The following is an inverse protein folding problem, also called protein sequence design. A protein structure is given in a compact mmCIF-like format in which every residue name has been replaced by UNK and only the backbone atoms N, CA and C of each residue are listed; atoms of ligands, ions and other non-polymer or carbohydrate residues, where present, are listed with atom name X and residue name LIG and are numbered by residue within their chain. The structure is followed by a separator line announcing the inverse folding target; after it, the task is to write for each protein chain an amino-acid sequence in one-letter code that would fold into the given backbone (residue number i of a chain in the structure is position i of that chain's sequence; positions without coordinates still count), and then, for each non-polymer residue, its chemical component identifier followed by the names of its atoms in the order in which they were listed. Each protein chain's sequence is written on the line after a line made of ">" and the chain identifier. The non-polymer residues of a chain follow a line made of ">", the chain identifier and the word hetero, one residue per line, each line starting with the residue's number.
data_IF_407347720461
#
_entry.id   IF_407347720461
#
_cell.length_a   1.000
_cell.length_b   1.000
_cell.length_c   1.000
_cell.angle_alpha   90.00
_cell.angle_beta   90.00
_cell.angle_gamma   90.00
#
_symmetry.space_group_name_H-M   'P 1'
#
loop_
_entity.id
_entity.type
_entity.pdbx_description
1 polymer ?
#
# COMPACT_ATOMS: atom_id res chain seq x y z
N UNK A 1 -11.77 -14.54 3.57
CA UNK A 1 -11.70 -12.58 3.86
C UNK A 1 -10.55 -12.47 3.73
N UNK A 2 -10.30 -11.57 3.41
CA UNK A 2 -8.79 -11.19 3.63
C UNK A 2 -7.93 -10.36 4.69
N UNK A 3 -7.25 -10.83 5.37
CA UNK A 3 -6.65 -9.73 6.48
C UNK A 3 -5.48 -9.44 6.27
N UNK A 4 -5.31 -8.29 5.69
CA UNK A 4 -3.87 -7.80 5.02
C UNK A 4 -3.58 -6.86 6.32
N UNK A 5 -2.25 -7.21 6.85
CA UNK A 5 -2.19 -5.98 7.58
C UNK A 5 -1.45 -4.85 7.16
N UNK A 6 -1.89 -3.38 8.08
CA UNK A 6 -1.80 -2.20 7.50
C UNK A 6 -0.66 -1.78 8.94
N UNK A 7 0.04 -1.07 7.68
CA UNK A 7 0.93 -0.58 8.67
C UNK A 7 1.39 0.61 8.25
N UNK A 8 1.17 1.47 9.41
CA UNK A 8 1.27 3.18 9.01
C UNK A 8 2.69 3.74 9.48
N UNK A 9 3.17 4.78 8.61
CA UNK A 9 4.75 4.88 8.56
C UNK A 9 4.69 6.42 7.71
N UNK A 10 5.11 7.19 8.72
CA UNK A 10 5.68 8.40 8.10
C UNK A 10 6.48 8.54 6.51
N UNK A 11 5.61 8.91 5.65
CA UNK A 11 6.20 9.02 4.32
C UNK A 11 6.40 10.63 3.91
N UNK A 12 7.38 10.51 2.70
CA UNK A 12 6.72 11.52 1.87
C UNK A 12 5.57 11.81 1.64
N UNK A 13 5.15 12.96 1.31
CA UNK A 13 4.12 13.37 0.89
C UNK A 13 3.34 12.73 -0.28
N UNK A 14 4.68 13.06 -1.41
CA UNK A 14 3.76 12.41 -2.59
C UNK A 14 3.75 11.13 -2.82
N UNK A 15 3.86 10.41 -1.37
CA UNK A 15 3.57 8.85 -1.33
C UNK A 15 2.94 8.02 -0.30
N UNK A 16 1.62 7.98 -1.24
CA UNK A 16 0.45 7.92 -0.37
C UNK A 16 0.47 5.53 0.36
N UNK A 17 1.35 5.41 -0.23
CA UNK A 17 0.97 3.88 0.10
C UNK A 17 1.46 3.12 -0.88
N UNK A 18 2.12 1.33 -0.20
CA UNK A 18 2.75 0.45 -1.29
C UNK A 18 2.56 -0.63 -0.52
N UNK A 19 2.21 -1.80 -1.23
CA UNK A 19 2.31 -3.02 -0.65
C UNK A 19 3.65 -3.90 -0.76
N UNK A 20 3.78 -4.46 0.32
CA UNK A 20 5.37 -4.89 0.07
C UNK A 20 5.07 -6.49 0.92
N UNK A 21 6.18 -7.41 0.76
CA UNK A 21 5.99 -8.74 1.02
C UNK A 21 6.97 -8.79 2.69
N UNK A 22 6.26 -9.53 3.65
CA UNK A 22 6.68 -9.72 5.00
C UNK A 22 7.88 -10.73 4.83
N UNK A 23 8.08 -10.48 6.21
CA UNK A 23 9.64 -12.00 6.24
C UNK A 23 8.87 -13.24 5.75
N UNK A 24 7.70 -13.66 6.02
CA UNK A 24 7.05 -15.23 5.47
C UNK A 24 6.40 -14.72 3.98
N UNK A 25 6.56 -14.02 3.23
CA UNK A 25 6.19 -13.27 2.14
C UNK A 25 4.56 -13.20 1.81
N UNK A 26 4.24 -12.97 3.51
CA UNK A 26 2.89 -12.09 3.03
C UNK A 26 2.79 -10.76 2.71
N UNK A 27 1.70 -10.43 2.37
CA UNK A 27 1.44 -8.74 1.56
C UNK A 27 1.20 -8.17 2.90
N UNK A 28 1.84 -7.45 2.94
CA UNK A 28 1.35 -5.85 4.18
C UNK A 28 1.37 -4.55 3.44
N UNK A 29 0.38 -3.55 3.72
CA UNK A 29 -0.12 -2.56 3.44
C UNK A 29 0.41 -1.55 3.63
N UNK A 30 1.61 -0.74 3.49
CA UNK A 30 2.20 0.28 4.15
C UNK A 30 1.00 1.55 3.75
N UNK A 31 1.04 2.48 4.73
CA UNK A 31 -0.12 3.71 4.09
C UNK A 31 0.81 4.58 5.09
N UNK A 32 0.61 5.70 4.25
CA UNK A 32 1.30 7.16 4.67
C UNK A 32 0.85 7.39 6.27
N UNK A 33 1.30 7.59 6.56
CA UNK A 33 0.44 7.80 8.20
C UNK A 33 0.17 10.15 8.24
N UNK A 34 0.87 10.34 7.36
CA UNK A 34 0.69 11.70 7.45
C UNK A 34 -0.74 12.15 6.42
N UNK A 35 -1.36 11.40 5.84
CA UNK A 35 -2.60 11.37 5.29
C UNK A 35 -3.84 11.76 6.15
N UNK A 36 -5.10 11.91 6.01
CA UNK A 36 -6.23 12.24 6.81
C UNK A 36 -6.58 10.99 6.66
N UNK A 37 -7.49 10.59 8.06
CA UNK A 37 -8.04 9.13 8.38
C UNK A 37 -8.86 8.64 6.69
N UNK A 38 -9.54 9.78 5.84
CA UNK A 38 -10.36 9.38 4.81
C UNK A 38 -9.10 9.32 3.96
N UNK A 39 -8.62 9.56 3.91
CA UNK A 39 -7.15 9.48 2.64
C UNK A 39 -6.04 8.01 2.60
N UNK A 40 -6.08 7.96 4.20
CA UNK A 40 -5.62 6.56 4.47
C UNK A 40 -6.72 5.18 4.16
N UNK A 41 -7.66 5.64 4.23
CA UNK A 41 -8.90 4.26 3.78
C UNK A 41 -8.94 4.33 2.58
N UNK A 42 -9.09 5.56 1.50
CA UNK A 42 -9.23 5.41 0.26
C UNK A 42 -7.77 4.33 -0.06
N UNK A 43 -6.79 4.95 0.58
CA UNK A 43 -5.29 4.15 0.15
C UNK A 43 -4.84 2.61 -0.07
N UNK A 44 -5.89 2.15 1.29
CA UNK A 44 -6.17 0.96 1.47
C UNK A 44 -6.55 0.20 0.73
N UNK A 45 -7.96 1.20 0.67
CA UNK A 45 -8.87 0.14 -0.71
C UNK A 45 -8.30 -0.19 -1.72
N UNK A 46 -7.20 0.86 -2.12
CA UNK A 46 -6.76 0.75 -3.33
C UNK A 46 -5.81 -0.10 -3.60
N UNK A 47 -5.33 -0.39 -2.77
CA UNK A 47 -4.03 -1.36 -2.79
C UNK A 47 -4.73 -2.83 -2.48
N UNK A 48 -5.75 -2.41 -1.60
CA UNK A 48 -6.10 -4.27 -1.41
C UNK A 48 -6.90 -4.64 -2.86
N UNK A 49 -7.40 -3.48 -3.64
CA UNK A 49 -7.80 -3.88 -4.92
C UNK A 49 -6.81 -4.34 -6.13
N UNK A 50 -5.67 -4.09 -5.67
CA UNK A 50 -4.09 -4.44 -6.81
C UNK A 50 -4.09 -5.92 -6.04
N UNK A 51 -3.91 -6.08 -4.56
CA UNK A 51 -3.71 -7.22 -4.12
C UNK A 51 -4.61 -8.69 -5.21
N UNK A 52 -6.14 -8.42 -4.71
CA UNK A 52 -6.41 -8.97 -4.98
C UNK A 52 -7.05 -9.54 -6.67
N UNK A 53 -6.27 -8.62 -7.48
CA UNK A 53 -6.41 -8.72 -8.70
C UNK A 53 -4.77 -9.79 -9.32
N UNK A 54 -3.92 -9.40 -8.00
CA UNK A 54 -2.69 -10.22 -8.37
C UNK A 54 -1.74 -9.16 -9.33
N UNK A 55 -2.15 -7.49 -9.08
CA UNK A 55 -1.28 -6.54 -9.31
C UNK A 55 0.03 -6.22 -8.62
N UNK A 56 0.33 -7.10 -7.24
CA UNK A 56 1.52 -6.09 -7.09
C UNK A 56 2.41 -6.21 -7.25
N UNK A 57 2.67 -7.13 -8.26
CA UNK A 57 4.25 -7.45 -8.62
C UNK A 57 4.26 -6.38 -9.89
N UNK A 58 3.43 -5.90 -10.98
CA UNK A 58 3.58 -5.16 -11.85
C UNK A 58 3.14 -3.73 -11.93
N UNK A 59 3.86 -2.97 -13.09
CA UNK A 59 4.44 -1.75 -12.59
C UNK A 59 3.69 -0.84 -11.63
N UNK A 60 2.15 -0.87 -11.51
CA UNK A 60 1.79 0.08 -10.52
C UNK A 60 2.37 0.15 -9.23
N UNK A 61 2.85 -1.35 -9.44
CA UNK A 61 3.49 -1.84 -7.66
C UNK A 61 4.62 -0.18 -7.46
N UNK A 62 5.13 0.64 -8.89
CA UNK A 62 6.36 1.52 -8.70
C UNK A 62 5.66 2.72 -8.57
N UNK A 63 4.16 3.16 -8.71
CA UNK A 63 3.50 4.08 -8.31
C UNK A 63 4.19 4.82 -6.67
N UNK A 64 3.66 3.81 -5.95
CA UNK A 64 4.38 4.56 -4.74
C UNK A 64 5.54 5.59 -4.85
N UNK A 65 6.23 6.07 -5.84
CA UNK A 65 7.31 5.98 -5.57
C UNK A 65 8.36 6.68 -6.11
N UNK A 66 8.67 6.53 -6.23
CA UNK A 66 9.26 6.62 -6.52
C UNK A 66 9.61 6.12 -7.99
N UNK A 67 8.49 6.28 -8.91
CA UNK A 67 8.57 5.17 -9.55
C UNK A 67 9.28 6.35 -10.66
N UNK A 68 9.26 6.47 -11.22
CA UNK A 68 9.53 7.52 -12.57
C UNK A 68 9.90 7.49 -13.11
#
# INVERSE_FOLDING_TARGET
>A
MENVPIVLKSLPVDIRGFVCLGSDYEPIIVINSRLSREQQLLTYQHELKHLRRGDMFNEDYHEYGGAP
#
